data_IF_189927399366
#
_entry.id   IF_189927399366
#
_cell.length_a   1.000
_cell.length_b   1.000
_cell.length_c   1.000
_cell.angle_alpha   90.00
_cell.angle_beta   90.00
_cell.angle_gamma   90.00
#
_symmetry.space_group_name_H-M   'P 1'
#
loop_
_entity.id
_entity.type
_entity.pdbx_description
1 polymer ?
#
# COMPACT_ATOMS: atom_id res chain seq x y z
N UNK A 1 -1.89 -10.03 -13.51
CA UNK A 1 -1.39 -11.19 -14.65
C UNK A 1 -2.87 -11.78 -14.18
N UNK A 2 -2.90 -12.56 -15.71
CA UNK A 2 -4.72 -13.47 -15.56
C UNK A 2 -3.67 -14.66 -14.87
N UNK A 3 -4.84 -15.15 -13.86
CA UNK A 3 -4.30 -16.79 -12.95
C UNK A 3 -4.67 -17.86 -13.92
N UNK A 4 -5.22 -17.34 -15.45
CA UNK A 4 -4.99 -18.44 -16.45
C UNK A 4 -4.32 -18.29 -17.24
N UNK A 5 -3.27 -19.34 -17.91
CA UNK A 5 -1.98 -18.97 -18.52
C UNK A 5 -2.37 -19.49 -20.19
N UNK A 6 -3.09 -20.89 -20.13
CA UNK A 6 -3.55 -21.53 -20.95
C UNK A 6 -5.24 -22.03 -21.04
N UNK A 7 -5.63 -22.50 -22.10
CA UNK A 7 -6.61 -22.85 -22.01
C UNK A 7 -6.92 -24.46 -23.22
N UNK A 8 -6.88 -25.15 -22.41
CA UNK A 8 -6.99 -26.77 -22.87
C UNK A 8 -7.87 -27.70 -22.61
N UNK A 9 -8.78 -28.12 -23.13
CA UNK A 9 -10.11 -28.61 -22.27
C UNK A 9 -10.37 -27.81 -21.47
N UNK A 10 -10.38 -26.88 -20.61
CA UNK A 10 -10.47 -26.01 -19.48
C UNK A 10 -9.21 -24.81 -19.24
N UNK A 11 -9.72 -24.08 -18.21
CA UNK A 11 -8.40 -22.97 -17.97
C UNK A 11 -7.67 -23.61 -16.61
N UNK A 12 -6.39 -23.88 -17.68
CA UNK A 12 -5.15 -23.68 -16.43
C UNK A 12 -4.41 -23.09 -16.38
N UNK A 13 -4.16 -22.88 -14.32
CA UNK A 13 -3.02 -21.77 -14.07
C UNK A 13 -1.43 -22.51 -14.55
N UNK A 14 -0.05 -21.78 -14.24
CA UNK A 14 0.92 -22.74 -14.65
C UNK A 14 0.97 -23.46 -13.44
N UNK A 15 0.45 -23.67 -12.30
CA UNK A 15 0.66 -25.09 -11.50
C UNK A 15 -0.02 -26.40 -11.81
N UNK A 16 -1.36 -25.50 -12.80
CA UNK A 16 -2.09 -27.03 -12.98
C UNK A 16 -1.78 -27.58 -14.52
N UNK A 17 -1.23 -26.40 -15.56
CA UNK A 17 -0.33 -26.97 -16.43
C UNK A 17 1.09 -27.87 -15.83
N UNK A 18 1.65 -27.52 -15.56
CA UNK A 18 2.93 -27.75 -14.84
C UNK A 18 2.49 -29.50 -14.44
N UNK A 19 1.83 -30.09 -13.62
CA UNK A 19 1.02 -30.69 -13.10
C UNK A 19 0.28 -31.74 -13.82
N UNK A 20 -0.12 -31.51 -15.32
CA UNK A 20 -0.72 -31.94 -16.52
C UNK A 20 0.80 -32.25 -17.04
N UNK A 21 2.13 -32.34 -16.76
CA UNK A 21 2.92 -32.73 -17.21
C UNK A 21 3.35 -31.79 -18.61
N UNK A 22 2.96 -31.03 -18.65
CA UNK A 22 3.11 -29.71 -19.69
C UNK A 22 3.96 -28.13 -19.13
N UNK A 23 5.02 -27.61 -20.10
CA UNK A 23 6.04 -26.77 -19.47
C UNK A 23 6.60 -27.18 -18.42
N UNK A 24 7.09 -27.86 -17.80
CA UNK A 24 7.46 -27.84 -16.71
C UNK A 24 8.76 -27.15 -16.46
N UNK A 25 9.33 -26.17 -16.98
CA UNK A 25 10.33 -25.22 -16.99
C UNK A 25 9.80 -23.71 -16.65
N UNK A 26 8.42 -24.02 -17.15
CA UNK A 26 7.61 -22.40 -17.90
C UNK A 26 7.55 -21.63 -16.29
N UNK A 27 7.69 -20.50 -16.51
CA UNK A 27 7.82 -19.59 -15.10
C UNK A 27 6.72 -18.65 -15.47
N UNK A 28 6.00 -17.94 -14.05
CA UNK A 28 5.37 -16.62 -14.30
C UNK A 28 6.05 -15.51 -13.86
N UNK A 29 6.97 -14.89 -14.47
CA UNK A 29 7.75 -13.84 -14.35
C UNK A 29 7.41 -12.23 -15.54
N UNK A 30 7.33 -11.12 -14.67
CA UNK A 30 6.50 -9.92 -15.51
C UNK A 30 8.06 -9.67 -16.31
N UNK A 31 7.85 -10.23 -17.82
CA UNK A 31 8.86 -9.93 -18.80
C UNK A 31 9.83 -7.83 -18.62
N UNK A 32 8.79 -7.68 -18.23
CA UNK A 32 8.82 -5.85 -18.19
C UNK A 32 9.45 -5.71 -20.00
N UNK A 33 8.63 -5.17 -20.44
CA UNK A 33 8.96 -4.94 -21.84
C UNK A 33 9.18 -3.61 -22.16
N UNK A 34 10.14 -3.67 -22.96
CA UNK A 34 10.44 -2.37 -23.60
C UNK A 34 9.71 -0.97 -23.75
N UNK A 35 9.03 -2.01 -24.83
CA UNK A 35 7.72 -1.33 -25.43
C UNK A 35 6.80 -2.07 -25.56
N UNK A 36 5.26 -1.55 -25.70
CA UNK A 36 4.18 -2.73 -25.65
C UNK A 36 3.81 -2.80 -27.52
N UNK A 37 4.71 -2.75 -28.54
CA UNK A 37 4.69 -3.06 -29.14
C UNK A 37 5.87 -3.59 -29.97
N UNK A 38 7.17 -3.92 -29.58
CA UNK A 38 8.36 -4.54 -29.30
C UNK A 38 8.75 -5.69 -28.65
N UNK A 39 7.68 -5.74 -27.83
CA UNK A 39 7.64 -6.79 -26.62
C UNK A 39 9.01 -7.44 -26.30
N UNK A 40 10.25 -6.90 -26.43
CA UNK A 40 11.55 -6.98 -26.09
C UNK A 40 11.82 -7.16 -24.70
N UNK A 41 11.69 -8.43 -23.95
CA UNK A 41 11.88 -7.98 -22.35
C UNK A 41 12.85 -7.73 -21.97
N UNK A 42 13.06 -6.86 -20.60
CA UNK A 42 14.01 -6.55 -20.08
C UNK A 42 14.19 -7.20 -18.84
N UNK A 43 13.78 -8.00 -18.07
CA UNK A 43 14.16 -8.36 -16.84
C UNK A 43 14.80 -9.23 -16.86
N UNK A 44 16.10 -9.71 -16.45
CA UNK A 44 17.00 -10.37 -15.92
C UNK A 44 16.80 -11.80 -15.51
N UNK A 45 15.47 -11.98 -14.82
CA UNK A 45 15.20 -13.03 -14.24
C UNK A 45 14.48 -13.93 -15.12
N UNK A 46 14.84 -13.52 -16.86
CA UNK A 46 14.32 -14.31 -17.79
C UNK A 46 15.67 -14.61 -19.23
N UNK A 47 16.13 -13.71 -18.92
CA UNK A 47 17.68 -13.88 -19.66
C UNK A 47 18.42 -14.79 -18.87
N UNK A 48 18.93 -15.86 -20.23
CA UNK A 48 19.78 -16.94 -19.86
C UNK A 48 18.73 -17.76 -19.22
N UNK A 49 17.85 -18.02 -19.49
CA UNK A 49 16.87 -19.02 -18.26
C UNK A 49 16.48 -20.05 -18.67
N UNK A 50 16.42 -20.21 -20.26
CA UNK A 50 15.58 -21.08 -21.11
C UNK A 50 15.90 -22.39 -21.36
N UNK A 51 15.79 -23.42 -21.51
CA UNK A 51 15.96 -24.71 -21.94
C UNK A 51 16.53 -24.49 -23.27
N UNK A 52 17.79 -24.98 -23.71
CA UNK A 52 17.88 -25.23 -25.17
C UNK A 52 17.17 -26.46 -25.82
N UNK A 53 16.56 -26.25 -27.14
CA UNK A 53 15.78 -27.11 -28.12
C UNK A 53 16.92 -27.25 -29.18
N UNK A 54 17.23 -28.60 -29.56
CA UNK A 54 18.38 -28.45 -30.80
C UNK A 54 17.60 -28.07 -32.29
N UNK A 55 16.17 -28.04 -32.23
CA UNK A 55 15.39 -27.78 -33.07
C UNK A 55 14.92 -26.33 -33.48
N UNK A 56 15.00 -25.29 -32.61
CA UNK A 56 14.61 -24.18 -32.89
C UNK A 56 16.01 -23.43 -32.30
N UNK A 57 16.73 -22.81 -33.57
CA UNK A 57 18.19 -22.76 -33.03
C UNK A 57 18.20 -20.98 -33.60
N UNK A 58 17.49 -20.56 -33.41
CA UNK A 58 16.83 -19.03 -33.77
C UNK A 58 15.78 -18.46 -33.16
N UNK A 59 15.63 -16.91 -32.91
CA UNK A 59 14.61 -16.70 -32.21
C UNK A 59 13.27 -16.10 -33.49
N UNK A 60 12.37 -15.22 -32.89
CA UNK A 60 11.40 -14.69 -34.07
C UNK A 60 11.68 -13.83 -34.80
N UNK A 61 13.13 -12.97 -34.45
CA UNK A 61 13.67 -11.83 -35.31
C UNK A 61 14.96 -12.22 -36.32
N UNK A 62 15.40 -13.65 -36.06
CA UNK A 62 16.23 -14.72 -36.60
C UNK A 62 17.48 -14.27 -35.62
N UNK A 63 17.51 -14.24 -34.61
CA UNK A 63 19.16 -14.31 -33.47
C UNK A 63 19.19 -15.19 -33.37
N UNK A 64 20.33 -16.12 -33.57
CA UNK A 64 20.77 -17.09 -32.88
C UNK A 64 20.72 -17.64 -31.29
N UNK A 65 19.86 -18.55 -30.79
CA UNK A 65 20.02 -18.75 -29.64
C UNK A 65 20.88 -19.14 -29.07
N UNK A 66 20.90 -19.12 -27.62
CA UNK A 66 22.28 -19.94 -26.81
C UNK A 66 22.00 -21.42 -27.03
N UNK A 67 23.27 -22.20 -27.14
CA UNK A 67 22.75 -23.40 -27.38
C UNK A 67 22.83 -24.55 -25.82
N UNK A 68 23.56 -23.05 -24.90
CA UNK A 68 23.52 -23.93 -23.20
C UNK A 68 22.73 -23.10 -22.40
N UNK A 69 21.89 -21.97 -22.91
CA UNK A 69 21.00 -21.21 -21.77
C UNK A 69 20.48 -20.23 -22.47
N UNK A 70 19.58 -20.52 -23.53
CA UNK A 70 18.44 -19.41 -24.48
C UNK A 70 18.00 -18.62 -23.67
N UNK A 71 17.24 -17.72 -23.93
CA UNK A 71 16.48 -16.63 -23.67
C UNK A 71 15.30 -17.36 -23.33
N UNK A 72 14.14 -17.09 -22.21
CA UNK A 72 12.61 -17.45 -22.21
C UNK A 72 12.02 -16.49 -23.16
N UNK A 73 11.49 -17.39 -23.70
CA UNK A 73 10.40 -16.23 -24.78
C UNK A 73 10.62 -16.44 -26.22
N UNK A 74 10.12 -15.37 -26.63
CA UNK A 74 10.23 -15.60 -28.38
C UNK A 74 11.71 -14.92 -28.97
N UNK A 75 12.09 -14.02 -28.05
CA UNK A 75 13.07 -12.70 -28.87
C UNK A 75 13.88 -13.42 -28.23
N UNK A 76 15.36 -13.47 -27.75
CA UNK A 76 17.07 -13.87 -27.95
C UNK A 76 17.08 -12.30 -27.24
N UNK A 77 17.78 -11.70 -25.84
CA UNK A 77 17.77 -10.43 -25.53
C UNK A 77 19.14 -10.42 -24.81
N UNK A 78 19.64 -9.31 -24.30
CA UNK A 78 20.48 -8.92 -23.33
C UNK A 78 19.99 -8.18 -22.50
N UNK A 79 19.58 -8.46 -20.83
CA UNK A 79 19.51 -7.61 -20.06
C UNK A 79 20.61 -6.66 -19.59
N UNK A 80 20.32 -5.38 -20.31
CA UNK A 80 21.29 -4.15 -20.20
C UNK A 80 21.49 -3.62 -18.72
N UNK A 81 20.89 -3.82 -17.37
CA UNK A 81 20.63 -3.77 -16.60
C UNK A 81 21.29 -4.26 -15.15
N UNK A 82 21.71 -3.51 -14.43
CA UNK A 82 22.11 -4.41 -13.08
C UNK A 82 21.41 -4.38 -12.03
N UNK A 83 21.06 -4.96 -10.82
CA UNK A 83 20.31 -4.82 -9.75
C UNK A 83 20.57 -3.39 -9.26
N UNK A 84 19.53 -3.08 -8.78
CA UNK A 84 19.89 -1.55 -8.16
C UNK A 84 20.19 -1.24 -6.69
N UNK A 85 21.42 -0.61 -6.52
CA UNK A 85 21.78 -0.26 -4.62
C UNK A 85 21.58 1.37 -5.01
N UNK A 86 21.72 1.94 -4.21
CA UNK A 86 21.82 3.10 -3.45
C UNK A 86 21.05 4.31 -3.69
N UNK A 87 21.69 5.41 -4.55
CA UNK A 87 20.46 6.54 -4.25
C UNK A 87 20.68 6.98 -5.71
N UNK A 88 19.12 7.44 -6.86
CA UNK A 88 18.75 7.82 -7.47
C UNK A 88 17.75 8.98 -7.54
N UNK A 89 17.97 9.87 -8.21
CA UNK A 89 16.91 11.05 -8.62
C UNK A 89 15.94 10.65 -9.66
N UNK A 90 14.80 11.34 -9.49
CA UNK A 90 13.43 11.26 -10.66
C UNK A 90 12.96 12.55 -10.76
N UNK A 91 12.96 12.96 -11.81
CA UNK A 91 12.79 14.39 -12.64
C UNK A 91 13.21 14.58 -13.61
N UNK A 92 12.63 15.72 -14.00
CA UNK A 92 13.78 16.55 -15.12
C UNK A 92 15.39 16.45 -14.83
N UNK A 93 16.72 15.81 -15.46
CA UNK A 93 17.74 15.73 -14.79
C UNK A 93 17.61 15.32 -14.50
N UNK A 94 17.65 14.18 -13.43
CA UNK A 94 17.43 12.78 -13.26
C UNK A 94 18.02 11.87 -13.42
N UNK A 95 18.13 10.76 -12.54
CA UNK A 95 18.36 9.15 -13.27
C UNK A 95 17.85 8.57 -14.07
N UNK A 96 16.16 8.77 -13.49
CA UNK A 96 15.13 8.77 -14.02
C UNK A 96 14.15 9.98 -14.27
N UNK A 97 13.53 9.65 -15.28
CA UNK A 97 13.04 11.02 -15.76
C UNK A 97 11.23 11.34 -15.57
N UNK A 98 10.91 9.88 -14.83
CA UNK A 98 9.62 10.18 -14.22
C UNK A 98 9.72 8.80 -12.90
N UNK A 99 8.37 8.26 -12.55
CA UNK A 99 8.37 7.50 -11.26
C UNK A 99 7.86 6.12 -12.01
N UNK A 100 7.48 6.28 -12.97
CA UNK A 100 7.37 5.18 -13.65
C UNK A 100 8.71 4.80 -14.49
N UNK A 101 9.53 5.45 -14.89
CA UNK A 101 10.83 5.08 -15.24
C UNK A 101 11.29 4.04 -14.35
N UNK A 102 11.36 4.95 -13.13
CA UNK A 102 12.06 4.08 -12.23
C UNK A 102 11.80 2.80 -11.64
N UNK A 103 10.30 2.87 -11.74
CA UNK A 103 9.11 1.49 -11.43
C UNK A 103 9.84 0.36 -12.00
N UNK A 104 9.93 1.15 -13.53
CA UNK A 104 10.30 -0.02 -14.68
C UNK A 104 11.97 -0.33 -14.55
N UNK A 105 12.69 0.53 -13.93
CA UNK A 105 14.20 -0.19 -13.73
C UNK A 105 13.68 -1.29 -12.27
N UNK A 106 13.13 -0.79 -11.71
CA UNK A 106 12.74 -1.64 -10.36
C UNK A 106 12.32 -3.54 -10.53
N UNK A 107 11.57 -3.09 -11.51
CA UNK A 107 11.23 -4.29 -11.94
C UNK A 107 11.71 -5.10 -13.13
N UNK A 108 12.39 -4.09 -13.67
CA UNK A 108 13.35 -5.26 -14.94
C UNK A 108 14.53 -5.68 -13.95
N UNK A 109 15.06 -4.98 -12.60
CA UNK A 109 16.64 -5.49 -12.66
C UNK A 109 16.71 -5.98 -11.19
N UNK A 110 15.43 -5.67 -10.46
CA UNK A 110 15.22 -5.55 -8.74
C UNK A 110 16.22 -4.95 -8.24
N UNK A 111 16.52 -5.04 -6.97
CA UNK A 111 17.74 -4.54 -6.12
C UNK A 111 18.73 -5.71 -5.71
N UNK A 112 19.90 -5.24 -4.98
CA UNK A 112 21.05 -5.78 -4.57
C UNK A 112 21.62 -5.09 -3.31
N UNK A 113 21.04 -3.96 -2.80
CA UNK A 113 21.13 -3.36 -1.88
C UNK A 113 19.88 -2.16 -1.43
N UNK A 114 19.77 -1.43 -0.42
CA UNK A 114 19.22 -0.33 0.17
C UNK A 114 18.66 0.58 -1.34
N UNK A 115 17.70 0.82 -1.86
CA UNK A 115 17.31 1.98 -2.88
C UNK A 115 16.81 3.21 -2.07
N UNK A 116 16.85 4.13 -2.60
CA UNK A 116 16.11 5.57 -2.28
C UNK A 116 16.36 6.92 -3.55
N UNK A 117 14.67 7.04 -3.97
CA UNK A 117 14.55 7.81 -4.97
C UNK A 117 14.44 8.69 -4.07
N UNK A 118 15.24 9.90 -5.03
CA UNK A 118 14.91 11.28 -4.66
C UNK A 118 14.45 11.90 -5.26
N UNK A 119 13.14 12.11 -5.63
CA UNK A 119 12.31 12.82 -5.78
C UNK A 119 12.29 14.70 -6.22
N UNK A 120 12.47 14.63 -7.63
CA UNK A 120 13.23 16.48 -7.36
C UNK A 120 11.38 17.06 -7.64
N UNK A 121 11.50 18.15 -6.83
CA UNK A 121 10.65 19.39 -7.13
C UNK A 121 9.38 19.75 -8.21
N UNK A 122 8.38 18.81 -7.98
CA UNK A 122 7.32 19.07 -9.51
C UNK A 122 6.03 18.41 -9.28
N UNK A 123 5.68 18.26 -9.93
CA UNK A 123 4.13 17.53 -10.42
C UNK A 123 4.13 16.33 -10.67
N UNK A 124 3.74 15.32 -10.65
CA UNK A 124 3.81 13.95 -11.37
C UNK A 124 2.53 13.32 -10.96
N UNK A 125 1.72 13.23 -12.30
CA UNK A 125 0.55 12.89 -12.61
C UNK A 125 0.39 11.24 -13.33
N UNK A 126 1.01 10.53 -12.14
CA UNK A 126 1.06 9.23 -12.76
C UNK A 126 0.74 7.78 -11.57
N UNK A 127 0.07 7.10 -12.16
CA UNK A 127 -0.57 6.04 -11.61
C UNK A 127 0.60 4.68 -11.54
N UNK A 128 0.83 4.33 -10.49
CA UNK A 128 2.48 3.37 -10.26
C UNK A 128 1.66 2.52 -9.33
N UNK A 129 1.67 1.26 -10.27
CA UNK A 129 1.25 -0.15 -9.74
C UNK A 129 2.94 -0.66 -9.31
N UNK A 130 3.25 -0.96 -8.44
CA UNK A 130 4.62 -1.83 -8.08
C UNK A 130 4.13 -3.28 -7.21
N UNK A 131 4.34 -4.51 -7.74
CA UNK A 131 4.60 -5.42 -7.69
C UNK A 131 5.92 -5.96 -7.10
N UNK A 132 5.88 -7.38 -6.81
CA UNK A 132 6.96 -7.88 -5.99
C UNK A 132 8.16 -7.61 -7.06
N UNK A 133 9.12 -7.03 -6.41
CA UNK A 133 10.68 -7.10 -6.71
C UNK A 133 11.99 -7.45 -6.15
N UNK A 134 12.60 -7.90 -6.85
CA UNK A 134 13.57 -8.96 -6.76
C UNK A 134 14.73 -8.71 -6.03
N UNK A 135 15.03 -9.31 -4.75
CA UNK A 135 15.93 -8.90 -3.96
C UNK A 135 15.57 -8.00 -2.65
N UNK A 136 13.94 -7.60 -2.67
CA UNK A 136 13.65 -6.78 -1.90
C UNK A 136 13.68 -7.50 -0.70
N UNK A 137 14.05 -7.09 0.86
CA UNK A 137 14.11 -7.55 1.92
C UNK A 137 14.41 -6.46 2.71
N UNK A 138 14.15 -6.71 4.28
CA UNK A 138 14.47 -6.30 5.79
C UNK A 138 15.32 -5.33 5.62
N UNK A 139 16.73 -5.52 5.27
CA UNK A 139 17.92 -5.04 4.77
C UNK A 139 18.00 -4.34 3.59
N UNK A 140 17.28 -4.93 2.55
CA UNK A 140 17.44 -4.11 1.06
C UNK A 140 16.03 -3.66 1.04
N UNK A 141 15.83 -2.25 1.51
CA UNK A 141 14.30 -1.54 1.41
C UNK A 141 14.12 -0.71 0.22
N UNK A 142 13.05 -0.43 -0.44
CA UNK A 142 13.07 0.50 -1.22
C UNK A 142 11.80 1.99 -0.83
N UNK A 143 12.88 2.78 -0.91
CA UNK A 143 12.79 4.35 -0.25
C UNK A 143 12.08 5.32 -1.39
N UNK A 144 10.92 6.06 -1.45
CA UNK A 144 10.23 7.18 -2.34
C UNK A 144 10.45 8.32 -1.53
N UNK A 145 11.21 9.35 -1.67
CA UNK A 145 10.88 10.46 -0.66
C UNK A 145 10.80 11.98 -1.35
N UNK A 146 10.82 12.81 -0.98
CA UNK A 146 11.45 14.32 -1.74
C UNK A 146 12.56 14.76 -1.34
N UNK A 147 13.08 15.04 -2.68
CA UNK A 147 15.01 15.38 -2.45
C UNK A 147 15.19 16.26 -1.58
N UNK A 148 14.14 17.29 -1.62
CA UNK A 148 13.71 18.74 -0.22
C UNK A 148 13.48 17.94 0.78
N UNK A 149 13.33 16.73 1.08
CA UNK A 149 12.49 16.69 2.61
C UNK A 149 11.61 17.71 2.88
N UNK A 150 10.68 17.92 2.21
CA UNK A 150 9.60 18.71 2.34
C UNK A 150 8.55 18.63 1.20
N UNK A 151 7.46 17.80 2.11
CA UNK A 151 6.13 17.57 1.05
C UNK A 151 5.51 18.08 0.23
N UNK A 152 5.42 19.48 0.53
CA UNK A 152 4.92 20.53 -0.71
C UNK A 152 6.43 20.50 -1.81
N UNK A 153 7.08 19.89 -1.46
CA UNK A 153 8.19 20.04 -2.94
C UNK A 153 7.48 18.87 -3.94
N UNK A 154 6.72 18.04 -3.75
CA UNK A 154 6.79 16.69 -4.57
C UNK A 154 5.23 16.70 -4.16
N UNK A 155 4.87 16.73 -5.71
CA UNK A 155 2.98 16.40 -5.64
C UNK A 155 2.76 15.03 -6.37
N UNK A 156 2.60 13.85 -5.75
CA UNK A 156 2.38 12.91 -6.69
C UNK A 156 0.67 12.48 -7.06
N UNK A 157 0.08 12.80 -8.29
CA UNK A 157 -1.33 12.97 -8.70
C UNK A 157 -1.70 11.58 -9.09
N UNK A 158 -3.08 10.72 -8.50
CA UNK A 158 -3.76 10.38 -9.14
C UNK A 158 -4.65 10.70 -10.04
N UNK A 159 -4.39 10.13 -11.62
CA UNK A 159 -4.85 10.69 -13.00
C UNK A 159 -6.28 9.29 -12.80
N UNK A 160 -6.41 8.30 -11.69
CA UNK A 160 -7.33 7.67 -12.22
C UNK A 160 -8.94 7.60 -12.93
N UNK A 161 -8.98 6.88 -13.62
CA UNK A 161 -10.46 7.12 -14.22
C UNK A 161 -10.77 6.42 -14.47
N UNK A 162 -10.48 5.40 -13.23
CA UNK A 162 -11.40 3.76 -13.34
C UNK A 162 -11.54 2.86 -11.95
N UNK A 163 -12.26 2.24 -11.80
CA UNK A 163 -12.25 1.72 -10.25
C UNK A 163 -11.19 0.44 -10.31
N UNK A 164 -10.25 0.11 -11.42
CA UNK A 164 -8.79 -0.79 -11.49
C UNK A 164 -7.59 0.39 -11.41
N UNK A 165 -7.82 1.49 -11.57
CA UNK A 165 -7.00 2.13 -11.57
C UNK A 165 -7.07 3.06 -10.67
N UNK A 166 -7.68 3.14 -9.69
CA UNK A 166 -7.90 4.49 -8.65
C UNK A 166 -7.09 4.39 -7.53
N UNK A 167 -5.39 4.75 -7.92
CA UNK A 167 -4.73 4.86 -7.18
C UNK A 167 -3.56 6.17 -7.53
N UNK A 168 -2.43 6.95 -6.84
CA UNK A 168 -1.45 7.42 -7.15
C UNK A 168 -0.05 6.10 -7.29
N UNK A 169 -0.50 5.67 -5.71
CA UNK A 169 0.45 4.43 -5.74
C UNK A 169 -0.11 3.25 -5.37
N UNK A 170 0.11 2.30 -5.71
CA UNK A 170 -0.28 0.78 -4.91
C UNK A 170 0.76 -0.13 -4.94
N UNK A 171 0.54 -0.72 -4.04
CA UNK A 171 1.99 -1.92 -3.14
C UNK A 171 0.55 -3.30 -3.44
N UNK A 172 1.53 -4.31 -4.55
CA UNK A 172 1.33 -5.52 -4.52
C UNK A 172 1.90 -6.39 -3.94
N UNK A 173 1.90 -7.35 -3.12
CA UNK A 173 2.60 -8.49 -2.55
C UNK A 173 4.17 -7.92 -2.07
N UNK A 174 4.22 -6.36 -2.01
CA UNK A 174 5.30 -6.31 -1.61
C UNK A 174 5.41 -5.25 -0.74
N UNK A 175 6.44 -5.62 0.61
CA UNK A 175 6.87 -5.36 1.38
C UNK A 175 8.21 -4.02 1.46
N UNK A 176 8.78 -3.68 2.90
CA UNK A 176 9.67 -2.99 2.56
C UNK A 176 10.29 -1.37 1.90
N UNK A 177 8.45 -0.76 2.10
CA UNK A 177 8.92 0.16 0.64
C UNK A 177 8.38 1.68 2.05
N UNK A 178 9.54 2.59 2.06
CA UNK A 178 9.32 3.78 2.66
C UNK A 178 8.75 4.52 1.53
N UNK A 179 7.55 5.30 2.19
CA UNK A 179 7.23 6.72 1.63
C UNK A 179 7.15 7.52 2.58
N UNK A 180 8.06 8.61 1.64
CA UNK A 180 8.39 10.42 2.75
C UNK A 180 8.45 11.36 2.13
N UNK A 181 7.67 12.52 2.73
CA UNK A 181 7.87 13.83 2.29
C UNK A 181 7.48 14.15 0.97
N UNK A 182 6.13 13.46 0.70
CA UNK A 182 5.17 13.74 -0.96
C UNK A 182 3.82 13.72 0.01
N UNK A 183 3.62 14.95 -1.27
CA UNK A 183 1.59 14.98 -1.22
C UNK A 183 1.13 14.26 -2.59
N UNK A 184 0.34 13.69 -1.53
CA UNK A 184 -0.20 12.84 -2.71
C UNK A 184 -1.49 13.58 -2.63
N UNK A 185 -2.17 13.66 -3.74
CA UNK A 185 -3.58 14.59 -4.31
C UNK A 185 -4.18 13.59 -5.42
N UNK A 186 -5.09 13.47 -4.84
CA UNK A 186 -6.64 12.37 -5.98
C UNK A 186 -7.46 14.61 -6.25
N UNK A 187 -7.22 14.06 -7.71
CA UNK A 187 -8.32 15.13 -7.84
C UNK A 187 -9.65 14.97 -9.25
N UNK A 188 -9.69 13.72 -8.93
CA UNK A 188 -10.89 12.79 -9.72
C UNK A 188 -12.38 13.06 -8.83
N UNK A 189 -13.37 13.80 -8.91
CA UNK A 189 -14.53 13.43 -7.93
C UNK A 189 -15.11 11.85 -7.89
N UNK A 190 -14.91 10.91 -9.18
CA UNK A 190 -15.28 9.73 -9.26
C UNK A 190 -14.15 8.73 -8.67
N UNK A 191 -12.74 9.30 -8.39
CA UNK A 191 -11.69 7.92 -8.09
C UNK A 191 -10.61 9.01 -7.60
N UNK A 192 -10.42 9.13 -6.07
CA UNK A 192 -9.22 9.66 -5.52
C UNK A 192 -8.62 8.66 -4.27
N UNK A 193 -8.30 7.95 -4.45
CA UNK A 193 -7.50 6.60 -3.51
C UNK A 193 -6.42 7.42 -3.81
N UNK A 194 -4.97 7.39 -2.74
CA UNK A 194 -3.96 7.87 -3.46
C UNK A 194 -2.90 6.84 -2.54
N UNK A 195 -2.94 5.61 -1.80
CA UNK A 195 -1.96 4.68 -1.49
C UNK A 195 -3.07 3.88 -1.82
N UNK A 196 -2.82 2.49 -2.52
CA UNK A 196 -3.54 1.21 -2.43
C UNK A 196 -2.92 0.25 -1.85
N UNK A 197 -2.88 -0.56 -0.84
CA UNK A 197 -1.98 -2.09 -0.30
C UNK A 197 -3.05 -2.97 -0.72
N UNK A 198 -2.30 -3.73 -1.55
CA UNK A 198 -2.71 -4.92 -1.96
C UNK A 198 -2.53 -6.02 -1.75
N UNK A 199 -2.87 -7.39 -1.74
CA UNK A 199 -2.11 -9.02 -0.93
C UNK A 199 -1.32 -8.85 0.27
N UNK A 200 -0.27 -9.56 0.27
CA UNK A 200 0.55 -9.24 1.08
C UNK A 200 1.82 -8.24 1.40
N UNK A 201 1.54 -7.17 2.18
CA UNK A 201 2.04 -6.62 1.79
C UNK A 201 3.19 -5.81 3.32
N UNK A 202 4.10 -6.10 3.43
CA UNK A 202 4.05 -6.03 4.88
C UNK A 202 5.61 -5.21 5.17
N UNK A 203 5.95 -4.52 6.30
CA UNK A 203 6.60 -3.37 7.07
C UNK A 203 7.16 -2.18 5.83
N UNK A 204 5.88 -1.86 5.74
CA UNK A 204 5.86 -0.06 5.03
C UNK A 204 5.60 0.76 5.75
N UNK A 205 6.64 1.71 5.59
CA UNK A 205 6.27 3.08 6.23
C UNK A 205 5.77 4.22 5.51
N UNK A 206 4.83 4.64 6.16
CA UNK A 206 4.58 6.37 5.15
C UNK A 206 4.43 7.15 6.30
N UNK A 207 5.22 8.08 6.17
CA UNK A 207 5.96 8.92 6.79
C UNK A 207 5.64 10.76 6.64
N UNK A 208 5.35 11.16 7.04
CA UNK A 208 5.64 12.90 7.22
C UNK A 208 5.58 13.16 5.73
N UNK A 209 4.02 12.86 5.35
CA UNK A 209 3.34 13.01 3.98
C UNK A 209 1.95 13.73 4.02
N UNK A 210 1.84 14.41 2.77
CA UNK A 210 0.06 15.10 2.70
C UNK A 210 -0.59 14.16 2.19
N UNK A 211 -1.61 14.31 2.33
CA UNK A 211 -2.94 13.49 1.06
C UNK A 211 -4.09 14.51 1.65
N UNK A 212 -4.22 14.91 0.08
CA UNK A 212 -5.17 16.05 -0.27
C UNK A 212 -6.38 15.43 -0.68
N UNK A 213 -7.67 15.81 -0.62
CA UNK A 213 -8.66 14.52 -1.40
C UNK A 213 -9.49 15.73 -1.64
N UNK A 214 -10.77 15.00 -1.66
CA UNK A 214 -12.15 15.73 -1.41
C UNK A 214 -13.05 15.24 -0.50
N UNK A 215 -14.05 16.09 0.10
CA UNK A 215 -14.73 15.80 1.32
C UNK A 215 -15.77 14.36 0.73
N UNK A 216 -15.83 13.69 0.45
CA UNK A 216 -16.25 12.15 0.00
C UNK A 216 -17.00 11.16 1.03
N UNK A 217 -18.63 10.64 1.48
CA UNK A 217 -18.37 9.73 1.52
C UNK A 217 -18.59 7.93 0.32
N UNK A 218 -18.10 8.67 -0.47
CA UNK A 218 -17.68 7.32 -1.47
C UNK A 218 -16.19 6.62 -0.97
N UNK A 219 -16.72 5.17 -1.37
CA UNK A 219 -15.76 4.04 -1.11
C UNK A 219 -14.71 4.40 -1.87
N UNK A 220 -14.50 5.32 -3.08
CA UNK A 220 -13.82 5.54 -4.23
C UNK A 220 -12.74 6.64 -3.66
N UNK A 221 -13.15 7.07 -2.40
CA UNK A 221 -12.10 8.77 -1.93
C UNK A 221 -11.42 7.93 -0.73
N UNK A 222 -10.61 7.40 -0.67
CA UNK A 222 -9.70 7.03 0.36
C UNK A 222 -8.04 7.20 0.41
N UNK A 223 -7.69 7.85 1.48
CA UNK A 223 -6.23 8.18 0.90
C UNK A 223 -5.17 6.81 1.39
N UNK A 224 -5.11 6.12 2.32
CA UNK A 224 -4.79 5.17 2.43
C UNK A 224 -5.59 3.92 2.55
N UNK A 225 -5.92 2.84 1.62
CA UNK A 225 -6.80 2.14 1.47
C UNK A 225 -6.16 0.34 1.44
N UNK A 226 -5.96 -0.16 1.93
CA UNK A 226 -5.76 -1.90 2.35
C UNK A 226 -6.96 -2.91 1.97
N UNK A 227 -7.39 -3.91 1.14
CA UNK A 227 -8.47 -5.01 1.09
C UNK A 227 -7.88 -6.18 1.12
N UNK A 228 -7.87 -6.85 2.13
CA UNK A 228 -7.43 -8.23 2.22
C UNK A 228 -6.02 -8.13 2.09
N UNK A 229 -5.63 -9.44 3.14
CA UNK A 229 -4.14 -9.79 3.46
C UNK A 229 -3.27 -8.72 3.71
N UNK A 230 -3.44 -7.37 4.49
CA UNK A 230 -2.69 -6.08 4.54
C UNK A 230 -1.88 -7.04 5.83
N UNK A 231 -0.56 -7.16 5.52
CA UNK A 231 0.45 -7.64 6.25
C UNK A 231 0.68 -7.34 7.36
N UNK A 232 2.06 -7.69 8.56
CA UNK A 232 2.79 -7.05 9.80
C UNK A 232 3.13 -5.68 9.61
N UNK A 233 3.64 -4.90 10.41
CA UNK A 233 4.59 -4.09 10.49
C UNK A 233 4.47 -2.86 9.58
N UNK A 234 3.01 -2.24 9.38
CA UNK A 234 2.77 -1.35 8.68
C UNK A 234 2.76 -0.37 9.59
N UNK A 235 3.30 1.31 9.23
CA UNK A 235 3.73 2.33 10.19
C UNK A 235 3.22 3.51 8.88
N UNK A 236 2.73 4.26 9.79
CA UNK A 236 1.83 5.33 9.17
C UNK A 236 1.58 6.46 10.06
N UNK A 237 2.86 7.35 10.25
CA UNK A 237 3.04 8.13 11.15
C UNK A 237 3.38 9.75 10.86
N UNK A 238 2.96 11.12 11.20
CA UNK A 238 3.21 12.10 10.97
C UNK A 238 2.83 13.02 10.17
N UNK A 239 2.13 12.00 9.49
CA UNK A 239 1.02 12.45 8.20
C UNK A 239 -0.07 13.26 8.50
N UNK A 240 -0.27 14.07 6.79
CA UNK A 240 -1.14 15.47 7.24
C UNK A 240 -2.44 14.88 6.53
N UNK A 241 -3.84 14.86 6.83
CA UNK A 241 -5.10 14.38 5.44
C UNK A 241 -6.09 15.65 5.64
N UNK A 242 -6.29 16.06 5.08
CA UNK A 242 -6.82 16.97 4.49
C UNK A 242 -7.90 16.40 3.73
N UNK A 243 -9.41 16.78 3.51
CA UNK A 243 -10.40 16.55 2.88
C UNK A 243 -10.22 14.90 1.92
N UNK A 244 -9.68 13.83 3.05
CA UNK A 244 -9.15 12.82 2.39
C UNK A 244 -10.38 11.87 1.51
N UNK A 245 -11.92 12.61 1.80
CA UNK A 245 -12.63 11.38 1.02
C UNK A 245 -13.61 10.64 2.32
N UNK A 246 -14.10 9.35 2.14
CA UNK A 246 -14.71 8.78 3.07
C UNK A 246 -13.74 7.75 4.30
N UNK A 247 -12.35 7.58 4.00
CA UNK A 247 -11.48 7.86 5.16
C UNK A 247 -10.02 8.33 4.98
N UNK A 248 -9.65 8.85 6.16
CA UNK A 248 -8.20 9.03 5.74
C UNK A 248 -7.66 7.56 5.79
N UNK A 249 -7.76 6.94 6.89
CA UNK A 249 -7.06 4.93 6.73
C UNK A 249 -8.10 4.30 6.95
N UNK A 250 -8.57 3.46 5.45
CA UNK A 250 -9.08 1.94 5.54
C UNK A 250 -8.54 0.87 5.32
N UNK A 251 -7.98 0.19 5.90
CA UNK A 251 -7.42 -1.13 5.68
C UNK A 251 -8.38 -1.95 6.62
N UNK A 252 -8.27 -3.18 5.44
CA UNK A 252 -8.96 -4.42 6.06
C UNK A 252 -7.71 -5.32 5.89
N UNK A 253 -7.67 -6.69 6.82
CA UNK A 253 -6.80 -7.86 6.76
C UNK A 253 -7.70 -8.75 6.53
N UNK A 254 -7.27 -10.30 6.94
CA UNK A 254 -7.66 -11.22 6.25
C UNK A 254 -8.33 -11.57 7.66
N UNK A 255 -9.61 -12.31 7.69
CA UNK A 255 -9.97 -13.08 8.69
C UNK A 255 -9.53 -14.21 8.85
N UNK A 256 -8.90 -14.82 8.00
CA UNK A 256 -8.18 -15.88 8.59
C UNK A 256 -6.96 -16.28 9.06
N UNK A 257 -6.26 -14.50 8.98
CA UNK A 257 -4.52 -14.74 9.32
C UNK A 257 -5.15 -12.59 9.63
N UNK A 258 -5.02 -12.86 10.83
CA UNK A 258 -5.09 -11.09 11.53
C UNK A 258 -3.71 -10.69 10.82
N UNK A 259 -3.37 -9.01 10.65
CA UNK A 259 -1.95 -8.70 10.75
C UNK A 259 -2.03 -7.76 11.69
N UNK A 260 -0.60 -7.78 12.26
CA UNK A 260 -0.06 -7.58 13.58
C UNK A 260 0.61 -6.15 12.95
N UNK A 261 1.13 -5.57 14.32
CA UNK A 261 2.33 -4.34 14.46
C UNK A 261 2.02 -3.14 13.24
N UNK A 262 0.46 -2.68 13.37
CA UNK A 262 0.21 -1.56 12.62
C UNK A 262 0.60 -0.32 13.58
N UNK A 263 0.85 0.42 13.12
CA UNK A 263 1.24 1.63 14.17
C UNK A 263 0.28 2.81 13.24
N UNK A 264 -0.54 3.60 13.94
CA UNK A 264 -0.60 4.93 13.05
C UNK A 264 -1.03 5.92 14.44
N UNK A 265 0.39 6.63 14.11
CA UNK A 265 0.54 7.95 15.22
C UNK A 265 1.30 8.83 14.45
N UNK A 266 0.93 9.77 15.63
CA UNK A 266 0.88 11.29 15.28
C UNK A 266 0.46 12.02 13.93
N UNK A 267 -0.27 11.22 13.52
CA UNK A 267 -1.10 12.25 12.30
C UNK A 267 -1.94 13.07 12.48
N UNK A 268 -2.17 13.89 11.41
CA UNK A 268 -3.41 15.08 11.59
C UNK A 268 -4.40 14.74 10.44
N UNK A 269 -5.97 14.64 10.96
CA UNK A 269 -6.97 14.42 9.90
C UNK A 269 -7.74 15.30 9.90
N UNK A 270 -8.30 15.56 8.75
CA UNK A 270 -8.68 16.83 8.66
C UNK A 270 -10.07 16.60 7.55
N UNK A 271 -11.24 17.35 8.35
CA UNK A 271 -12.32 16.90 7.31
C UNK A 271 -12.53 15.84 6.71
N UNK A 272 -12.14 14.65 6.73
CA UNK A 272 -12.89 13.47 6.46
C UNK A 272 -13.82 13.06 6.68
N UNK A 273 -14.84 11.83 6.04
CA UNK A 273 -16.14 11.82 6.51
C UNK A 273 -15.71 10.84 7.36
N UNK A 274 -14.44 9.96 7.37
CA UNK A 274 -14.22 9.00 8.74
C UNK A 274 -12.91 9.15 9.21
N UNK A 275 -12.13 8.71 10.40
CA UNK A 275 -10.92 9.39 10.08
C UNK A 275 -9.80 8.01 10.21
N UNK A 276 -10.09 6.68 10.89
CA UNK A 276 -8.66 5.62 10.77
C UNK A 276 -10.43 4.46 10.97
N UNK A 277 -10.11 3.28 9.97
CA UNK A 277 -11.38 2.59 9.84
C UNK A 277 -10.31 1.17 9.91
N UNK A 278 -10.62 -0.23 10.53
CA UNK A 278 -9.48 -0.94 10.56
C UNK A 278 -10.52 -2.20 10.96
N UNK A 279 -9.89 -3.24 10.25
CA UNK A 279 -10.52 -4.46 10.17
C UNK A 279 -9.85 -5.74 10.27
N UNK A 280 -9.88 -6.60 10.84
CA UNK A 280 -9.29 -7.77 11.09
C UNK A 280 -7.54 -7.86 11.63
N UNK A 281 -7.45 -6.93 12.45
CA UNK A 281 -5.94 -6.66 12.97
C UNK A 281 -6.14 -6.92 14.09
N UNK A 282 -4.71 -7.12 14.69
CA UNK A 282 -4.37 -7.94 16.24
C UNK A 282 -3.30 -7.02 16.65
N UNK A 283 -3.49 -5.74 17.85
CA UNK A 283 -2.67 -5.77 18.39
C UNK A 283 -2.64 -4.28 17.90
N UNK A 284 -2.95 -3.30 17.40
CA UNK A 284 -2.80 -2.02 16.96
C UNK A 284 -2.28 -0.93 18.00
N UNK A 285 -1.54 -0.28 17.53
CA UNK A 285 -1.08 0.90 18.17
C UNK A 285 -1.90 2.61 17.01
N UNK A 286 -2.68 2.76 17.98
CA UNK A 286 -3.24 4.00 17.50
C UNK A 286 -3.20 5.39 18.39
N UNK A 287 -1.69 6.07 18.09
CA UNK A 287 -1.36 6.75 19.37
C UNK A 287 -1.28 8.41 18.91
N UNK A 288 -1.73 9.67 19.58
CA UNK A 288 -1.26 10.63 19.37
C UNK A 288 -1.90 11.60 18.31
N UNK A 289 -2.37 10.50 17.39
CA UNK A 289 -3.29 11.34 16.44
C UNK A 289 -4.37 12.59 16.59
N UNK A 290 -4.55 13.63 15.75
CA UNK A 290 -5.57 14.70 15.99
C UNK A 290 -6.26 14.20 14.93
N UNK A 291 -7.79 14.62 15.02
CA UNK A 291 -8.83 14.17 14.42
C UNK A 291 -10.31 15.32 14.56
N UNK A 292 -10.16 15.83 13.28
CA UNK A 292 -11.13 17.37 13.40
C UNK A 292 -11.57 17.44 12.54
N UNK A 293 -13.08 17.84 12.47
CA UNK A 293 -13.68 18.64 11.39
C UNK A 293 -15.26 18.47 11.93
N UNK A 294 -15.91 19.20 10.76
CA UNK A 294 -17.56 19.14 11.43
C UNK A 294 -17.85 18.08 10.10
N UNK A 295 -17.16 17.75 9.17
CA UNK A 295 -17.47 16.61 8.32
C UNK A 295 -17.48 15.25 8.81
N UNK A 296 -16.50 14.94 10.36
CA UNK A 296 -16.68 13.56 10.53
C UNK A 296 -17.58 12.81 10.88
N UNK A 297 -18.41 11.69 10.62
CA UNK A 297 -19.02 10.95 11.16
C UNK A 297 -18.24 9.70 12.01
N UNK A 298 -17.39 9.58 12.09
CA UNK A 298 -16.67 8.15 12.80
C UNK A 298 -15.09 8.79 13.41
N UNK A 299 -14.57 8.90 14.07
CA UNK A 299 -13.37 9.17 14.47
C UNK A 299 -12.41 8.19 14.07
N UNK A 300 -12.10 6.95 15.22
CA UNK A 300 -11.62 5.93 15.04
C UNK A 300 -12.16 4.39 15.47
N UNK A 301 -12.31 3.90 14.42
CA UNK A 301 -13.05 2.75 14.06
C UNK A 301 -12.52 1.14 14.30
N UNK A 302 -12.93 0.37 14.61
CA UNK A 302 -12.10 -0.92 15.18
C UNK A 302 -13.01 -1.88 15.21
N UNK A 303 -13.23 -3.02 14.09
CA UNK A 303 -13.92 -3.62 13.45
C UNK A 303 -13.13 -5.29 14.04
N UNK A 304 -13.56 -6.42 14.97
CA UNK A 304 -12.58 -7.71 14.67
C UNK A 304 -11.09 -7.64 14.77
N UNK A 305 -10.91 -6.61 15.74
CA UNK A 305 -9.53 -6.00 16.12
C UNK A 305 -9.12 -6.66 17.42
N UNK A 306 -8.37 -7.31 17.26
CA UNK A 306 -8.05 -8.79 18.68
C UNK A 306 -6.86 -8.08 19.62
N UNK A 307 -6.64 -8.30 20.49
CA UNK A 307 -5.29 -8.68 21.47
C UNK A 307 -4.98 -7.40 21.88
N UNK A 308 -3.88 -6.75 22.28
CA UNK A 308 -3.47 -5.86 23.10
C UNK A 308 -3.40 -4.72 22.31
N UNK A 309 -4.64 -4.26 21.56
CA UNK A 309 -5.14 -2.51 21.32
C UNK A 309 -4.52 -1.91 21.97
N UNK A 310 -3.79 -0.27 21.89
CA UNK A 310 -3.43 0.46 21.92
C UNK A 310 -3.81 2.12 21.79
N UNK A 311 -4.86 1.95 21.97
CA UNK A 311 -5.56 3.74 22.08
C UNK A 311 -5.44 4.60 22.60
N UNK A 312 -4.20 5.90 22.56
CA UNK A 312 -3.95 6.12 23.92
C UNK A 312 -3.35 7.70 22.93
N UNK A 313 -3.75 8.86 23.78
CA UNK A 313 -3.16 10.23 23.63
C UNK A 313 -3.40 10.69 22.21
N UNK A 314 -5.06 10.05 21.95
CA UNK A 314 -5.62 10.72 20.92
C UNK A 314 -6.55 11.98 21.01
N UNK A 315 -6.44 13.38 20.06
CA UNK A 315 -7.20 14.46 20.46
C UNK A 315 -8.63 14.28 19.15
N UNK A 316 -9.66 14.08 19.29
CA UNK A 316 -10.44 13.50 18.71
C UNK A 316 -11.79 14.63 18.99
N UNK A 317 -11.60 15.76 18.32
CA UNK A 317 -12.69 17.10 17.82
C UNK A 317 -13.61 17.09 16.81
N UNK A 318 -14.39 16.61 16.52
CA UNK A 318 -15.48 16.14 15.65
C UNK A 318 -16.85 16.50 16.03
N UNK A 319 -17.70 17.69 16.43
CA UNK A 319 -18.58 18.09 17.05
C UNK A 319 -19.99 17.52 16.55
N UNK A 320 -19.98 17.23 15.21
CA UNK A 320 -20.88 16.43 14.43
C UNK A 320 -20.73 14.94 14.29
N UNK A 321 -19.45 14.46 15.30
CA UNK A 321 -19.46 13.18 14.70
C UNK A 321 -20.54 12.11 15.51
N UNK A 322 -20.80 11.06 15.19
CA UNK A 322 -21.64 9.63 16.04
C UNK A 322 -20.79 9.04 16.97
N UNK A 323 -19.71 8.48 16.43
CA UNK A 323 -18.30 8.20 17.27
C UNK A 323 -17.72 9.11 17.15
N UNK A 324 -16.56 8.84 18.68
CA UNK A 324 -15.36 8.87 19.30
C UNK A 324 -14.62 7.71 18.56
N UNK A 325 -15.11 6.79 19.10
CA UNK A 325 -13.99 5.78 19.34
C UNK A 325 -14.74 4.75 19.58
N UNK A 326 -14.96 3.62 18.63
CA UNK A 326 -15.70 2.90 18.05
C UNK A 326 -15.07 1.47 18.54
N UNK A 327 -15.29 0.43 19.17
CA UNK A 327 -14.66 -0.93 18.83
C UNK A 327 -16.05 -1.55 19.21
N UNK A 328 -16.03 -3.02 17.56
CA UNK A 328 -17.05 -3.64 17.53
C UNK A 328 -16.61 -5.04 17.35
N UNK A 329 -16.37 -6.46 18.23
CA UNK A 329 -15.85 -7.37 18.33
C UNK A 329 -14.52 -7.57 18.38
N UNK A 330 -13.80 -6.70 19.57
CA UNK A 330 -12.62 -6.52 19.92
C UNK A 330 -12.15 -7.52 20.96
N UNK A 331 -11.58 -8.33 21.05
CA UNK A 331 -11.30 -9.47 21.95
C UNK A 331 -9.75 -8.94 22.45
N UNK A 332 -9.69 -8.76 23.63
CA UNK A 332 -8.01 -8.96 24.47
C UNK A 332 -8.46 -10.45 25.28
N UNK A 333 -7.74 -10.54 26.43
CA UNK A 333 -7.28 -11.30 26.91
C UNK A 333 -6.43 -11.30 28.52
N UNK A 334 -7.19 -11.38 28.92
CA UNK A 334 -6.33 -11.61 30.25
C UNK A 334 -4.61 -12.24 30.46
N UNK A 335 -4.06 -11.06 31.03
CA UNK A 335 -2.76 -10.59 30.88
C UNK A 335 -1.84 -9.70 29.47
N UNK A 336 -3.16 -9.81 28.94
CA UNK A 336 -2.73 -8.95 27.74
C UNK A 336 -3.96 -7.94 27.25
N UNK A 337 -4.35 -7.13 28.02
CA UNK A 337 -5.43 -6.09 27.65
C UNK A 337 -5.00 -5.44 27.10
N UNK A 338 -6.18 -5.02 26.17
CA UNK A 338 -6.26 -3.39 25.38
C UNK A 338 -6.56 -2.34 25.98
N UNK A 339 -6.08 -1.51 25.45
CA UNK A 339 -6.21 -0.11 26.86
C UNK A 339 -6.70 1.24 25.45
N UNK A 340 -7.02 1.39 26.14
CA UNK A 340 -7.80 2.70 25.70
C UNK A 340 -7.58 4.03 26.92
N UNK A 341 -6.79 5.05 26.46
CA UNK A 341 -6.20 5.77 27.39
C UNK A 341 -5.79 7.24 27.25
N UNK A 342 -6.22 8.04 27.76
CA UNK A 342 -5.27 9.81 27.49
C UNK A 342 -6.07 10.35 26.66
N UNK A 343 -7.34 9.77 26.36
CA UNK A 343 -7.65 10.30 24.92
C UNK A 343 -8.15 11.90 25.53
N UNK A 344 -8.58 12.49 23.82
CA UNK A 344 -9.17 14.09 24.49
C UNK A 344 -10.38 13.86 23.36
N UNK A 345 -11.83 13.59 23.98
CA UNK A 345 -12.86 13.63 22.79
C UNK A 345 -13.77 14.44 23.03
N UNK A 346 -14.00 14.99 21.42
CA UNK A 346 -15.69 15.80 21.70
C UNK A 346 -15.89 15.81 20.57
N UNK A 347 -17.16 14.77 20.76
CA UNK A 347 -18.19 14.65 19.63
C UNK A 347 -19.55 14.75 19.57
N UNK A 348 -20.81 14.49 18.93
CA UNK A 348 -21.96 14.56 19.24
C UNK A 348 -22.71 13.33 20.23
N UNK A 349 -22.48 11.96 19.50
CA UNK A 349 -23.59 11.12 20.21
C UNK A 349 -23.00 10.36 21.14
N UNK A 350 -21.64 9.57 20.68
CA UNK A 350 -20.60 8.48 21.59
C UNK A 350 -19.33 8.58 21.42
N UNK A 351 -18.84 9.04 22.85
CA UNK A 351 -17.50 9.45 23.04
C UNK A 351 -16.52 8.17 22.71
N UNK A 352 -16.75 7.10 23.61
CA UNK A 352 -16.46 5.79 23.32
C UNK A 352 -17.41 4.88 23.55
N UNK A 353 -17.19 4.00 22.19
CA UNK A 353 -18.84 2.69 22.14
C UNK A 353 -17.58 1.54 22.04
N UNK A 354 -18.58 0.98 23.01
CA UNK A 354 -17.87 -0.62 22.91
C UNK A 354 -19.20 -1.43 23.05
N UNK A 355 -19.40 -1.52 21.55
CA UNK A 355 -19.95 -2.72 20.88
C UNK A 355 -20.21 -4.05 21.42
N UNK A 356 -20.76 -5.04 20.52
CA UNK A 356 -20.54 -6.50 20.66
C UNK A 356 -19.21 -7.06 21.30
N UNK A 357 -19.51 -8.10 22.36
CA UNK A 357 -18.17 -8.84 22.32
C UNK A 357 -16.82 -8.14 22.35
N UNK A 358 -16.71 -6.90 23.26
CA UNK A 358 -14.95 -6.64 23.37
C UNK A 358 -14.53 -7.01 25.43
N UNK A 359 -13.67 -8.06 25.10
CA UNK A 359 -13.58 -8.43 26.03
C UNK A 359 -12.07 -8.34 26.29
N UNK A 360 -11.67 -7.60 27.82
CA UNK A 360 -10.22 -7.16 28.19
C UNK A 360 -9.95 -5.72 28.12
N UNK A 361 -11.12 -4.58 27.79
CA UNK A 361 -10.72 -3.83 27.57
C UNK A 361 -10.73 -2.52 28.58
N UNK A 362 -9.46 -2.02 29.07
CA UNK A 362 -9.01 -0.99 29.83
C UNK A 362 -9.60 0.46 29.93
N UNK A 363 -10.25 1.00 29.80
CA UNK A 363 -10.72 2.42 29.78
C UNK A 363 -10.08 3.57 30.65
N UNK A 364 -9.39 4.37 30.59
CA UNK A 364 -8.85 5.05 32.01
C UNK A 364 -8.17 6.38 31.48
N UNK A 365 -8.90 7.23 32.18
CA UNK A 365 -7.81 8.35 31.97
C UNK A 365 -8.44 9.30 30.85
N UNK A 366 -9.50 8.87 29.94
CA UNK A 366 -9.97 9.60 28.85
C UNK A 366 -10.90 10.96 29.14
N UNK A 367 -10.11 12.02 28.57
CA UNK A 367 -11.56 13.64 28.57
C UNK A 367 -12.95 13.03 27.45
N UNK A 368 -13.76 12.73 27.82
CA UNK A 368 -14.87 12.58 26.78
C UNK A 368 -15.95 13.97 27.42
N UNK A 369 -16.15 14.25 25.95
CA UNK A 369 -17.27 15.83 25.93
C UNK A 369 -18.39 14.93 24.84
N UNK A 370 -19.67 14.88 25.25
CA UNK A 370 -20.91 14.48 24.24
C UNK A 370 -22.04 16.03 23.86
N UNK A 371 -22.42 16.05 22.94
CA UNK A 371 -23.65 17.03 23.00
C UNK A 371 -24.85 16.61 23.12
N UNK A 372 -25.18 15.51 22.66
CA UNK A 372 -26.76 14.93 22.76
C UNK A 372 -26.45 13.84 23.54
N UNK A 373 -26.08 12.47 23.24
CA UNK A 373 -26.46 11.25 24.17
C UNK A 373 -25.73 10.79 25.38
N UNK A 374 -24.64 9.98 24.80
CA UNK A 374 -23.87 9.47 25.49
C UNK A 374 -21.88 9.63 25.58
N UNK A 375 -21.43 9.50 26.60
CA UNK A 375 -20.22 9.73 27.09
C UNK A 375 -19.29 8.38 27.03
N UNK A 376 -19.95 7.62 27.54
CA UNK A 376 -19.32 5.87 27.78
C UNK A 376 -20.28 4.97 27.59
#
# INVERSE_FOLDING_TARGET
LSSNLVYYQGNYTLTDWQTAGFGTNSVSINPVYETDSTLVPMTVALDNLGTPLSDITDDINGTTRSTTAPDMGAIEFTASGSALSGTYTIGTGGNYTSINAARIGLLAYGISGPVTFNILSGTYTENIHLTAVSGVSATNTITFQSAAANADSVIWENSGSSSNANYALQLSGLGHVKVKHITFKGDSSSYSRKIVLAGAVDSVTIDSSKFLGYQSSSANHVSIYGSGAVATGLKIRNNTFTDGGNYAISLTASSSSAATGLEITNNTITNTYSGIYLYYFDGVTIRGNTIKGSYINNGINLTYCDGANIIEGNHIYAPDAYYGIFLNYCQASSGNEATIVNNLICVDDYGIYLNYYNYYQNVYYNTVKVHNNHAL
#
